data_IF_834041998198
#
_entry.id   IF_834041998198
#
_cell.length_a   1.000
_cell.length_b   1.000
_cell.length_c   1.000
_cell.angle_alpha   90.00
_cell.angle_beta   90.00
_cell.angle_gamma   90.00
#
_symmetry.space_group_name_H-M   'P 1'
#
loop_
_entity.id
_entity.type
_entity.pdbx_description
1 polymer ?
#
# COMPACT_ATOMS: atom_id res chain seq x y z
N UNK A 1 -22.96 3.18 -3.19
CA UNK A 1 -23.74 2.96 -2.15
C UNK A 1 -23.93 1.44 -1.68
N UNK A 2 -23.08 0.94 -1.25
CA UNK A 2 -23.22 -0.60 -0.54
C UNK A 2 -24.81 -0.34 -0.50
N UNK A 3 -25.72 -0.93 -1.17
CA UNK A 3 -26.95 -1.35 -0.92
C UNK A 3 -27.31 -1.57 0.26
N UNK A 4 -26.77 -2.06 1.20
CA UNK A 4 -27.02 -2.25 2.21
C UNK A 4 -27.16 -1.43 3.51
N UNK A 5 -26.49 -0.19 3.48
CA UNK A 5 -26.89 0.90 4.38
C UNK A 5 -27.56 1.94 3.36
N UNK A 6 -27.60 1.97 2.72
CA UNK A 6 -29.19 2.93 2.06
C UNK A 6 -30.81 2.12 2.75
N UNK A 7 -30.50 1.02 2.48
CA UNK A 7 -31.69 0.26 2.61
C UNK A 7 -32.04 0.14 4.32
N UNK A 8 -30.81 -0.05 5.10
CA UNK A 8 -31.13 0.59 6.29
C UNK A 8 -31.27 1.78 6.84
N UNK A 9 -31.12 2.79 5.77
CA UNK A 9 -31.77 4.04 6.31
C UNK A 9 -33.29 4.22 6.02
N UNK A 10 -33.19 3.77 4.95
CA UNK A 10 -35.09 3.58 4.01
C UNK A 10 -36.08 2.95 5.06
N UNK A 11 -35.18 1.82 5.96
CA UNK A 11 -36.39 0.91 6.57
C UNK A 11 -36.57 1.75 8.16
N UNK A 12 -35.27 2.21 8.58
CA UNK A 12 -35.33 3.51 9.45
C UNK A 12 -35.95 4.64 9.67
N UNK A 13 -35.89 5.47 8.86
CA UNK A 13 -37.11 6.50 8.22
C UNK A 13 -38.40 5.69 8.31
N UNK A 14 -38.39 4.70 7.75
CA UNK A 14 -40.02 3.78 7.38
C UNK A 14 -40.55 3.68 8.81
N UNK A 15 -39.64 3.34 9.77
CA UNK A 15 -40.08 3.02 11.11
C UNK A 15 -40.10 4.11 12.01
N UNK A 16 -39.49 4.75 11.57
CA UNK A 16 -39.98 6.72 12.80
C UNK A 16 -41.05 7.26 11.92
N UNK A 17 -41.27 6.83 10.81
CA UNK A 17 -42.79 7.52 10.14
C UNK A 17 -43.44 6.58 10.72
N UNK A 18 -43.76 5.54 10.60
CA UNK A 18 -44.73 4.24 11.21
C UNK A 18 -45.25 4.34 12.55
N UNK A 19 -44.51 5.12 13.45
CA UNK A 19 -44.15 5.06 14.87
C UNK A 19 -44.57 3.47 15.35
N UNK A 20 -43.86 1.98 14.57
CA UNK A 20 -43.59 1.12 15.48
C UNK A 20 -42.46 1.01 16.50
N UNK A 21 -43.12 0.68 17.75
CA UNK A 21 -42.38 0.71 18.94
C UNK A 21 -41.45 -0.71 18.38
N UNK A 22 -40.33 -0.27 18.11
CA UNK A 22 -39.30 -1.56 18.45
C UNK A 22 -38.97 -1.42 19.74
N UNK A 23 -39.51 -3.06 20.07
CA UNK A 23 -39.38 -3.70 21.59
C UNK A 23 -38.16 -3.27 22.62
N UNK A 24 -37.06 -3.05 21.51
CA UNK A 24 -35.54 -2.43 22.76
C UNK A 24 -35.01 -0.43 21.69
N UNK A 25 -36.03 0.09 21.38
CA UNK A 25 -35.72 1.46 20.67
C UNK A 25 -37.36 2.24 21.13
N UNK A 26 -36.78 3.08 22.17
CA UNK A 26 -37.46 4.11 22.78
C UNK A 26 -37.16 5.63 22.56
N UNK A 27 -38.20 6.27 21.77
CA UNK A 27 -38.08 7.68 21.39
C UNK A 27 -38.87 8.32 21.94
N UNK A 28 -38.95 9.79 22.86
CA UNK A 28 -39.49 10.63 23.00
C UNK A 28 -40.03 11.67 21.90
N UNK A 29 -39.60 11.84 21.01
CA UNK A 29 -39.92 12.85 20.43
C UNK A 29 -39.71 12.26 19.02
N UNK A 30 -40.50 12.02 18.14
CA UNK A 30 -40.29 11.54 16.59
C UNK A 30 -39.90 12.30 15.64
N UNK A 31 -40.36 13.81 15.87
CA UNK A 31 -39.81 14.60 15.10
C UNK A 31 -38.28 15.22 14.96
N UNK A 32 -37.61 15.28 16.79
CA UNK A 32 -36.18 15.39 16.75
C UNK A 32 -35.46 14.16 16.27
N UNK A 33 -36.07 13.30 15.89
CA UNK A 33 -35.19 11.32 15.11
C UNK A 33 -35.35 11.85 13.55
N UNK A 34 -36.44 12.21 13.47
CA UNK A 34 -37.08 12.27 11.64
C UNK A 34 -35.91 13.17 11.64
N UNK A 35 -35.14 14.60 12.08
CA UNK A 35 -34.59 15.68 12.10
C UNK A 35 -32.71 15.18 11.75
N UNK A 36 -32.95 14.31 12.82
CA UNK A 36 -30.96 13.52 12.82
C UNK A 36 -31.31 12.43 11.67
N UNK A 37 -32.07 11.67 11.62
CA UNK A 37 -32.00 10.85 10.69
C UNK A 37 -31.39 11.34 9.25
N UNK A 38 -32.36 12.60 9.19
CA UNK A 38 -31.36 13.50 7.75
C UNK A 38 -30.79 14.14 7.89
N UNK A 39 -30.36 14.03 9.02
CA UNK A 39 -29.13 15.20 8.98
C UNK A 39 -27.54 14.34 8.86
N UNK A 40 -28.17 12.97 9.57
CA UNK A 40 -26.97 12.17 9.14
C UNK A 40 -27.15 11.69 8.08
N UNK A 41 -27.80 10.98 7.20
CA UNK A 41 -27.92 10.96 6.15
C UNK A 41 -27.30 12.00 4.75
N UNK A 42 -27.78 13.18 5.37
CA UNK A 42 -26.59 14.34 4.34
C UNK A 42 -25.07 13.97 4.92
N UNK A 43 -24.87 13.63 6.21
CA UNK A 43 -23.73 13.47 6.60
C UNK A 43 -23.00 12.48 5.67
N UNK A 44 -23.54 11.35 5.46
CA UNK A 44 -23.22 10.05 5.17
C UNK A 44 -23.28 10.32 3.71
N UNK A 45 -23.98 11.07 2.96
CA UNK A 45 -24.12 10.97 1.34
C UNK A 45 -22.88 12.31 0.64
N UNK A 46 -22.42 12.90 2.18
CA UNK A 46 -21.45 14.11 1.13
C UNK A 46 -19.98 13.58 1.61
N UNK A 47 -19.85 12.30 2.29
CA UNK A 47 -18.91 12.03 3.17
C UNK A 47 -18.31 10.16 2.67
N UNK A 48 -19.42 9.62 1.73
CA UNK A 48 -19.54 8.46 1.38
C UNK A 48 -18.06 8.31 0.43
N UNK A 49 -18.49 8.97 -0.96
CA UNK A 49 -17.06 8.44 -1.61
C UNK A 49 -15.49 9.31 -1.56
N UNK A 50 -15.61 10.12 -0.55
CA UNK A 50 -14.54 10.76 -0.35
C UNK A 50 -13.45 9.72 0.55
N UNK A 51 -14.62 9.12 1.84
CA UNK A 51 -13.57 8.43 3.34
C UNK A 51 -14.30 7.11 3.25
N UNK A 52 -15.24 7.35 2.67
CA UNK A 52 -15.65 5.67 3.03
C UNK A 52 -15.45 4.38 1.93
N UNK A 53 -15.45 4.68 0.98
CA UNK A 53 -15.70 4.07 -0.11
C UNK A 53 -14.21 4.20 -0.82
N UNK A 54 -13.44 5.45 -0.73
CA UNK A 54 -12.05 5.53 -0.95
C UNK A 54 -11.26 4.19 0.32
N UNK A 55 -11.77 4.73 1.42
CA UNK A 55 -10.83 3.69 2.96
C UNK A 55 -11.53 2.21 2.51
N UNK A 56 -12.81 2.26 2.40
CA UNK A 56 -12.87 0.33 2.18
C UNK A 56 -12.02 0.01 0.71
N UNK A 57 -12.04 0.57 -0.26
CA UNK A 57 -11.09 0.19 -1.58
C UNK A 57 -9.71 0.17 -1.07
N UNK A 58 -8.91 1.45 -0.42
CA UNK A 58 -7.74 1.00 0.09
C UNK A 58 -7.69 -0.20 1.12
N UNK A 59 -8.09 -0.64 2.02
CA UNK A 59 -8.51 -1.76 3.04
C UNK A 59 -8.48 -2.86 2.04
N UNK A 60 -9.70 -3.22 0.97
CA UNK A 60 -9.67 -4.08 -0.23
C UNK A 60 -8.34 -4.27 -1.02
N UNK A 61 -7.51 -3.42 -1.21
CA UNK A 61 -6.38 -3.29 -2.12
C UNK A 61 -5.60 -3.80 -1.48
N UNK A 62 -4.82 -3.25 -0.29
CA UNK A 62 -4.40 -3.55 0.93
C UNK A 62 -3.92 -4.94 1.19
N UNK A 63 -5.25 -5.99 0.91
CA UNK A 63 -5.80 -7.16 1.58
C UNK A 63 -5.57 -7.98 0.33
N UNK A 64 -5.75 -7.25 -0.57
CA UNK A 64 -5.56 -8.34 -2.00
C UNK A 64 -4.24 -8.59 -2.56
N UNK A 65 -3.38 -7.05 -2.02
CA UNK A 65 -2.36 -7.01 -2.18
C UNK A 65 -1.30 -8.33 -1.13
N UNK A 66 -0.91 -9.48 -1.86
CA UNK A 66 -0.08 -9.92 -1.63
C UNK A 66 1.12 -9.60 -1.82
N UNK A 67 1.57 -9.00 -0.84
CA UNK A 67 3.29 -8.57 -0.48
C UNK A 67 3.86 -9.35 -1.17
N UNK A 68 5.02 -8.80 -2.47
CA UNK A 68 6.11 -10.02 -2.94
C UNK A 68 7.11 -10.15 -1.25
N UNK A 69 7.00 -11.62 -0.93
CA UNK A 69 7.58 -11.90 0.10
C UNK A 69 9.28 -11.70 0.52
N UNK A 70 9.51 -11.14 -1.26
CA UNK A 70 11.04 -11.43 -0.92
C UNK A 70 11.85 -10.02 -1.03
N UNK A 71 12.31 -10.00 0.11
CA UNK A 71 13.08 -8.74 0.55
C UNK A 71 14.64 -9.01 0.12
N UNK A 72 14.98 -8.27 -0.83
CA UNK A 72 16.77 -8.55 -0.91
C UNK A 72 17.03 -8.27 0.29
N UNK A 73 18.19 -9.40 0.90
CA UNK A 73 19.16 -9.43 2.06
C UNK A 73 19.57 -8.48 2.29
N UNK A 74 20.84 -8.12 3.45
CA UNK A 74 21.51 -7.06 3.33
C UNK A 74 22.88 -7.59 2.38
N UNK A 75 22.75 -8.61 2.25
CA UNK A 75 24.22 -9.02 1.01
C UNK A 75 23.61 -8.79 -0.17
N UNK A 76 22.31 -8.75 -0.58
CA UNK A 76 21.51 -8.32 -1.88
C UNK A 76 21.97 -7.30 -2.11
N UNK A 77 22.12 -6.37 -1.20
CA UNK A 77 21.51 -4.81 -1.33
C UNK A 77 23.31 -3.99 -1.52
N UNK A 78 24.52 -5.09 -0.28
CA UNK A 78 25.49 -4.95 -0.38
C UNK A 78 25.92 -5.09 -2.04
N UNK A 79 25.61 -6.49 -2.60
CA UNK A 79 26.09 -6.63 -3.80
C UNK A 79 25.51 -5.94 -5.01
N UNK A 80 24.15 -5.42 -4.58
CA UNK A 80 24.06 -4.76 -5.92
C UNK A 80 24.89 -2.94 -5.90
N UNK A 81 25.08 -2.72 -4.71
CA UNK A 81 25.78 -1.24 -4.54
C UNK A 81 27.35 -1.31 -5.23
N UNK A 82 27.93 -2.47 -4.84
CA UNK A 82 29.00 -3.07 -5.03
C UNK A 82 29.16 -2.84 -6.89
N UNK A 83 28.44 -3.64 -7.57
CA UNK A 83 28.20 -3.71 -8.66
C UNK A 83 28.00 -2.41 -9.57
N UNK A 84 27.02 -1.62 -8.50
CA UNK A 84 27.01 -0.51 -9.76
C UNK A 84 27.64 0.57 -9.29
N UNK A 85 28.35 0.65 -7.92
CA UNK A 85 29.79 1.19 -7.88
C UNK A 85 31.20 1.16 -8.94
N UNK A 86 31.18 0.06 -9.37
CA UNK A 86 31.94 -0.71 -9.74
C UNK A 86 31.78 -0.05 -11.66
N UNK A 87 30.41 -0.43 -11.91
CA UNK A 87 30.07 0.02 -13.46
C UNK A 87 30.31 1.49 -13.55
N UNK A 88 29.87 2.47 -11.80
CA UNK A 88 30.00 3.71 -12.55
C UNK A 88 31.75 3.96 -12.71
N UNK A 89 32.43 3.50 -11.79
CA UNK A 89 33.89 3.35 -11.80
C UNK A 89 34.47 3.51 -13.30
N UNK A 90 34.44 2.12 -13.70
CA UNK A 90 34.55 1.70 -15.39
C UNK A 90 33.90 2.49 -16.10
N UNK A 91 32.69 3.58 -16.48
CA UNK A 91 31.97 4.16 -17.22
C UNK A 91 32.79 5.70 -17.20
N UNK A 92 32.71 6.05 -15.77
CA UNK A 92 33.40 7.56 -15.43
C UNK A 92 35.14 7.33 -16.27
N UNK A 93 35.78 6.48 -16.22
CA UNK A 93 37.34 6.25 -16.84
C UNK A 93 36.83 6.23 -18.11
N UNK A 94 35.83 5.52 -18.68
CA UNK A 94 35.97 5.50 -20.39
C UNK A 94 35.14 6.93 -20.92
N UNK A 95 34.48 7.73 -19.82
CA UNK A 95 34.31 9.11 -20.26
C UNK A 95 35.61 10.07 -20.54
N UNK A 96 36.18 9.86 -19.40
CA UNK A 96 38.02 10.81 -19.64
C UNK A 96 38.37 10.36 -20.91
N UNK A 97 38.36 9.37 -21.37
CA UNK A 97 39.08 8.46 -22.67
C UNK A 97 38.30 9.74 -23.72
N UNK A 98 36.84 9.45 -24.04
CA UNK A 98 36.27 9.27 -24.94
C UNK A 98 34.79 9.71 -24.76
N UNK A 99 34.14 11.18 -24.82
CA UNK A 99 33.03 11.59 -24.61
C UNK A 99 31.70 10.92 -25.80
N UNK A 100 31.02 10.55 -24.89
CA UNK A 100 29.79 9.77 -25.45
C UNK A 100 28.62 9.52 -24.85
N UNK A 101 27.74 10.35 -25.45
CA UNK A 101 26.09 10.47 -24.57
C UNK A 101 25.56 9.44 -24.02
N UNK A 102 25.74 8.28 -24.57
CA UNK A 102 25.39 6.82 -24.10
C UNK A 102 25.89 6.80 -22.76
N UNK A 103 27.08 6.90 -22.62
CA UNK A 103 27.97 6.72 -20.87
C UNK A 103 27.76 7.89 -20.09
N UNK A 104 27.77 8.58 -20.77
CA UNK A 104 26.83 9.93 -19.56
C UNK A 104 25.51 9.65 -19.39
N UNK A 105 24.67 9.33 -19.61
CA UNK A 105 23.24 9.07 -19.88
C UNK A 105 23.32 7.52 -18.66
N UNK A 106 24.55 6.39 -18.80
CA UNK A 106 24.51 5.10 -17.90
C UNK A 106 24.97 5.56 -16.80
N UNK A 107 26.49 6.64 -16.79
CA UNK A 107 26.87 7.17 -15.58
C UNK A 107 25.52 7.94 -14.55
N UNK A 108 24.97 8.84 -15.13
CA UNK A 108 23.33 9.59 -14.46
C UNK A 108 22.83 8.24 -13.65
N UNK A 109 22.40 7.60 -14.56
CA UNK A 109 21.23 6.28 -14.39
C UNK A 109 21.75 5.17 -12.73
N UNK A 110 23.57 5.16 -13.00
CA UNK A 110 23.95 4.27 -11.45
C UNK A 110 23.95 5.25 -10.46
N UNK A 111 24.46 6.77 -10.82
CA UNK A 111 24.29 7.90 -9.41
C UNK A 111 23.37 7.72 -9.37
N UNK A 112 21.66 7.70 -9.80
CA UNK A 112 20.54 7.69 -9.19
C UNK A 112 20.23 6.85 -8.52
N UNK A 113 20.80 5.80 -9.20
CA UNK A 113 20.78 3.89 -8.42
C UNK A 113 21.23 4.10 -7.06
N UNK A 114 22.43 4.70 -6.70
CA UNK A 114 23.28 4.84 -5.61
C UNK A 114 22.51 6.06 -4.80
N UNK A 115 22.06 6.90 -5.13
CA UNK A 115 20.95 8.03 -4.45
C UNK A 115 20.20 7.66 -3.50
N UNK A 116 19.50 6.68 -4.75
CA UNK A 116 17.79 5.92 -4.29
C UNK A 116 18.33 5.01 -3.29
N UNK A 117 19.26 4.27 -3.12
CA UNK A 117 20.01 3.24 -2.12
C UNK A 117 20.34 4.06 -1.16
N UNK A 118 20.75 5.08 -0.72
CA UNK A 118 21.55 6.06 -0.04
C UNK A 118 20.20 6.38 0.74
N UNK A 119 18.98 6.74 0.26
CA UNK A 119 18.04 7.55 0.43
C UNK A 119 17.27 6.18 0.89
N UNK A 120 17.39 5.18 1.39
CA UNK A 120 16.28 4.00 1.63
C UNK A 120 16.25 4.22 3.22
N UNK A 121 15.83 5.33 4.15
CA UNK A 121 15.50 5.12 5.18
C UNK A 121 14.16 5.36 5.60
N UNK A 122 13.13 4.74 5.36
CA UNK A 122 11.65 4.13 5.52
C UNK A 122 11.87 2.35 5.91
N UNK A 123 11.38 2.02 7.16
CA UNK A 123 11.33 0.92 7.61
C UNK A 123 10.45 0.11 7.41
N UNK A 124 9.21 0.63 6.85
CA UNK A 124 7.68 0.62 6.04
C UNK A 124 7.47 -0.10 4.95
N UNK A 125 9.02 -0.21 4.16
CA UNK A 125 9.64 -1.15 2.83
C UNK A 125 9.99 -2.30 2.98
N UNK A 126 10.54 -2.12 4.59
CA UNK A 126 11.16 -3.55 4.35
C UNK A 126 10.24 -4.66 5.00
N UNK A 127 9.33 -5.62 4.41
CA UNK A 127 8.44 -6.91 4.56
C UNK A 127 9.51 -7.53 5.81
N UNK A 128 8.84 -8.08 6.79
CA UNK A 128 9.02 -9.55 7.61
C UNK A 128 9.01 -10.62 6.96
N UNK A 129 10.36 -11.69 6.87
CA UNK A 129 9.90 -12.61 6.13
C UNK A 129 9.19 -13.92 6.90
N UNK A 130 8.54 -14.69 6.41
CA UNK A 130 8.08 -15.82 7.00
C UNK A 130 9.31 -17.06 6.82
N UNK A 131 9.21 -17.33 8.23
CA UNK A 131 9.96 -18.77 8.90
C UNK A 131 9.95 -19.98 8.03
N UNK A 132 9.20 -20.20 6.80
CA UNK A 132 9.32 -21.19 5.90
C UNK A 132 10.06 -20.97 4.58
N UNK A 133 10.26 -19.49 4.16
CA UNK A 133 11.26 -19.13 2.74
C UNK A 133 12.28 -19.44 3.44
N UNK A 134 12.66 -18.97 4.79
CA UNK A 134 14.25 -18.93 4.86
C UNK A 134 14.66 -20.28 4.62
N UNK A 135 14.19 -21.35 5.01
CA UNK A 135 14.23 -22.94 5.11
C UNK A 135 14.54 -23.35 3.38
N UNK A 136 13.49 -22.78 2.48
CA UNK A 136 13.51 -23.01 0.98
C UNK A 136 15.14 -22.57 0.10
N UNK A 137 15.39 -21.36 1.12
CA UNK A 137 16.88 -20.43 0.17
C UNK A 137 18.15 -20.93 0.88
N UNK A 138 17.97 -21.99 1.80
CA UNK A 138 19.41 -23.07 2.02
C UNK A 138 19.26 -23.87 1.52
N UNK A 139 18.68 -24.16 0.56
CA UNK A 139 18.50 -25.28 -0.46
C UNK A 139 19.76 -25.18 -1.65
N UNK A 140 18.67 -23.75 -2.43
CA UNK A 140 19.29 -23.39 -3.20
C UNK A 140 20.78 -22.63 -3.08
N UNK A 141 20.99 -22.16 -2.18
CA UNK A 141 22.65 -21.68 -1.92
C UNK A 141 23.41 -23.29 -1.60
N UNK A 142 22.92 -23.98 -1.40
CA UNK A 142 23.66 -25.63 -1.61
C UNK A 142 23.41 -25.80 -2.76
N UNK A 143 23.02 -25.97 -3.98
CA UNK A 143 22.73 -26.17 -5.28
C UNK A 143 23.36 -25.52 -5.65
N UNK A 144 23.70 -24.10 -5.92
CA UNK A 144 24.95 -23.04 -6.46
C UNK A 144 26.43 -23.24 -5.84
N UNK A 145 26.56 -23.88 -5.21
CA UNK A 145 27.94 -24.14 -4.62
C UNK A 145 28.58 -25.26 -4.74
N UNK A 146 27.77 -26.17 -5.56
CA UNK A 146 27.61 -27.73 -6.08
C UNK A 146 27.91 -27.73 -7.37
N UNK A 147 27.94 -26.41 -8.25
CA UNK A 147 28.09 -26.55 -9.81
C UNK A 147 29.29 -25.13 -9.69
#
# INVERSE_FOLDING_TARGET
MGTNLKLLWDIALKIVIEKRVLPKIKWEDGNLKKKEIKDLTKLIQNHWCNEISSMALKVLKEKQWQKPNLLPLAEDIENFRAYVSDLANSIYIELQGKWTPMNYRTLTECVLALTVMFNRKRIGDVLYLDRNLHKKRKYFKKLSEKV
#
